data_IF_472602418160
#
_entry.id   IF_472602418160
#
_cell.length_a   1.000
_cell.length_b   1.000
_cell.length_c   1.000
_cell.angle_alpha   90.00
_cell.angle_beta   90.00
_cell.angle_gamma   90.00
#
_symmetry.space_group_name_H-M   'P 1'
#
loop_
_entity.id
_entity.type
_entity.pdbx_description
1 polymer ?
#
# COMPACT_ATOMS: atom_id res chain seq x y z
N UNK A 1 -5.30 0.26 16.03
CA UNK A 1 -6.57 0.41 15.50
C UNK A 1 -7.68 -0.32 16.39
N UNK A 2 -9.14 0.91 16.91
CA UNK A 2 -9.82 0.17 18.21
C UNK A 2 -11.19 -0.35 17.13
N UNK A 3 -11.70 -1.57 17.33
CA UNK A 3 -13.16 -1.29 16.60
C UNK A 3 -13.93 -1.17 18.41
N UNK A 4 -15.19 -0.38 18.16
CA UNK A 4 -16.08 -0.49 18.88
C UNK A 4 -17.30 -0.60 17.90
N UNK A 5 -18.30 -1.82 18.63
CA UNK A 5 -19.69 -1.98 18.01
C UNK A 5 -20.92 -1.40 18.47
N UNK A 6 -21.35 -0.71 18.34
CA UNK A 6 -22.52 -0.07 19.01
C UNK A 6 -23.28 -0.72 18.67
N UNK A 7 -24.36 -1.86 20.06
CA UNK A 7 -25.25 -2.72 19.65
C UNK A 7 -26.37 -2.05 19.53
N UNK A 8 -26.67 -0.87 19.30
CA UNK A 8 -28.44 -0.20 19.52
C UNK A 8 -28.74 -0.09 18.27
N UNK A 9 -27.44 0.79 17.02
CA UNK A 9 -27.00 1.20 16.01
C UNK A 9 -26.50 0.29 15.40
N UNK A 10 -26.69 -0.69 14.46
CA UNK A 10 -25.64 -2.14 14.04
C UNK A 10 -24.52 -1.33 13.35
N UNK A 11 -23.12 -0.52 14.05
CA UNK A 11 -22.50 0.39 13.39
C UNK A 11 -21.46 0.42 14.14
N UNK A 12 -20.05 -0.14 13.09
CA UNK A 12 -19.17 -0.45 13.61
C UNK A 12 -18.25 0.93 13.54
N UNK A 13 -17.33 1.35 15.00
CA UNK A 13 -16.61 2.68 15.25
C UNK A 13 -15.16 2.00 15.19
N UNK A 14 -14.46 2.50 14.09
CA UNK A 14 -13.29 2.21 13.63
C UNK A 14 -12.14 3.80 14.31
N UNK A 15 -11.47 3.25 15.90
CA UNK A 15 -10.46 4.53 15.65
C UNK A 15 -9.33 4.19 15.24
N UNK A 16 -9.21 5.36 14.15
CA UNK A 16 -8.35 4.78 13.32
C UNK A 16 -7.02 5.90 13.94
N UNK A 17 -5.84 5.38 13.37
CA UNK A 17 -4.23 5.89 13.81
C UNK A 17 -4.30 7.34 13.34
N UNK A 18 -3.71 8.38 14.32
CA UNK A 18 -3.69 9.90 13.49
C UNK A 18 -2.81 9.54 12.50
N UNK A 19 -2.83 10.26 11.35
CA UNK A 19 -2.20 11.08 10.20
C UNK A 19 -0.85 11.36 10.87
N UNK A 20 -0.69 11.98 11.82
CA UNK A 20 0.93 12.15 11.92
C UNK A 20 1.46 11.54 13.29
N UNK A 21 1.10 10.05 13.55
CA UNK A 21 1.26 8.79 13.95
C UNK A 21 2.82 8.39 13.53
N UNK A 22 4.01 9.30 13.52
CA UNK A 22 5.23 8.46 12.61
C UNK A 22 6.36 8.57 13.49
N UNK A 23 6.11 7.51 14.77
CA UNK A 23 6.80 6.87 15.34
C UNK A 23 7.88 6.08 14.66
N UNK A 24 7.95 5.40 13.81
CA UNK A 24 8.39 5.01 12.85
C UNK A 24 7.95 4.88 11.26
N UNK A 25 8.24 4.92 10.32
CA UNK A 25 8.18 4.96 8.94
C UNK A 25 7.42 3.27 8.57
N UNK A 26 7.85 2.54 9.62
CA UNK A 26 6.98 1.15 9.16
C UNK A 26 5.69 1.43 10.27
N UNK A 27 5.48 1.99 10.93
CA UNK A 27 4.07 2.47 11.62
C UNK A 27 3.16 3.10 11.19
N UNK A 28 3.87 3.80 10.11
CA UNK A 28 3.11 4.79 9.37
C UNK A 28 2.70 3.74 7.81
N UNK A 29 2.93 2.84 7.36
CA UNK A 29 3.14 2.16 6.32
C UNK A 29 2.05 1.15 6.61
N UNK A 30 1.88 0.56 8.04
CA UNK A 30 0.56 -0.13 8.56
C UNK A 30 -0.39 0.50 8.82
N UNK A 31 -0.11 1.79 9.67
CA UNK A 31 -1.51 2.47 9.91
C UNK A 31 -2.21 3.07 8.18
N UNK A 32 -1.40 3.38 7.55
CA UNK A 32 -2.04 3.31 6.28
C UNK A 32 -2.58 2.34 5.62
N UNK A 33 -2.00 1.09 5.60
CA UNK A 33 -2.70 0.00 5.18
C UNK A 33 -4.03 -0.21 5.88
N UNK A 34 -3.75 -0.31 6.89
CA UNK A 34 -5.23 -0.79 8.12
C UNK A 34 -6.09 0.29 7.63
N UNK A 35 -6.18 1.48 7.58
CA UNK A 35 -7.07 2.02 7.46
C UNK A 35 -7.73 2.50 5.68
N UNK A 36 -6.75 2.07 5.25
CA UNK A 36 -7.53 1.72 4.17
C UNK A 36 -8.41 0.26 3.41
N UNK A 37 -7.81 -0.32 4.15
CA UNK A 37 -8.27 -1.83 4.41
C UNK A 37 -9.84 -1.95 4.91
N UNK A 38 -9.98 -1.08 6.47
CA UNK A 38 -10.75 -0.80 6.84
C UNK A 38 -12.34 -0.04 5.92
N UNK A 39 -11.83 0.85 5.51
CA UNK A 39 -12.31 1.56 4.01
C UNK A 39 -13.08 0.72 3.05
N UNK A 40 -11.79 -0.12 2.75
CA UNK A 40 -12.55 -0.52 1.46
C UNK A 40 -12.98 -1.55 1.86
N UNK A 41 -13.83 -2.41 2.90
CA UNK A 41 -14.28 -3.13 3.52
C UNK A 41 -15.70 -2.85 3.87
N UNK A 42 -15.75 -1.38 4.35
CA UNK A 42 -17.00 -0.94 4.77
C UNK A 42 -18.22 -0.86 3.55
N UNK A 43 -19.35 -1.20 4.07
CA UNK A 43 -20.65 -1.36 2.98
C UNK A 43 -20.99 0.00 2.55
N UNK A 44 -21.14 0.94 3.89
CA UNK A 44 -21.76 2.13 4.30
C UNK A 44 -21.06 2.93 5.19
N UNK A 45 -20.44 4.17 4.90
CA UNK A 45 -18.98 4.35 5.31
C UNK A 45 -19.54 6.49 5.88
N UNK A 46 -19.52 6.73 7.19
CA UNK A 46 -18.99 7.77 7.52
C UNK A 46 -18.03 8.11 7.50
N UNK A 47 -17.28 9.21 7.82
CA UNK A 47 -16.28 10.03 8.33
C UNK A 47 -16.16 10.76 9.07
N UNK A 48 -15.92 11.07 10.33
CA UNK A 48 -15.57 11.76 11.63
C UNK A 48 -14.53 11.74 11.24
N UNK A 49 -14.04 13.54 11.53
CA UNK A 49 -12.73 14.22 11.39
C UNK A 49 -12.80 14.32 12.95
N UNK A 50 -10.96 14.77 13.36
CA UNK A 50 -11.27 14.85 14.74
C UNK A 50 -9.87 15.84 14.83
N UNK A 51 -9.88 16.58 15.38
CA UNK A 51 -9.06 17.34 15.70
C UNK A 51 -8.87 18.39 16.67
N UNK A 52 -7.46 18.60 17.66
CA UNK A 52 -7.59 19.73 18.59
C UNK A 52 -7.67 21.00 18.57
N UNK A 53 -8.13 21.44 19.59
CA UNK A 53 -8.78 23.20 19.40
C UNK A 53 -7.64 24.41 19.17
N UNK A 54 -6.39 23.45 19.97
CA UNK A 54 -5.02 24.20 19.74
C UNK A 54 -4.63 24.00 17.80
N UNK A 55 -5.30 23.07 17.31
CA UNK A 55 -4.97 23.05 16.08
C UNK A 55 -5.41 24.53 14.84
N UNK A 56 -6.42 24.72 15.74
CA UNK A 56 -6.99 26.34 15.40
C UNK A 56 -6.46 27.82 15.56
N UNK A 57 -5.64 27.39 16.40
CA UNK A 57 -5.23 28.77 17.30
C UNK A 57 -3.90 28.97 16.24
N UNK A 58 -3.51 30.22 16.12
CA UNK A 58 -1.96 31.17 15.10
C UNK A 58 -1.27 30.24 15.33
N UNK A 59 -0.73 29.70 16.56
CA UNK A 59 0.26 28.98 17.55
C UNK A 59 0.51 27.37 16.43
N UNK A 60 -0.47 27.21 15.46
CA UNK A 60 -0.35 25.64 14.84
C UNK A 60 -0.41 26.15 14.07
N UNK A 61 -0.51 26.64 12.55
CA UNK A 61 -0.92 27.35 11.55
C UNK A 61 -0.93 26.34 10.72
N UNK A 62 0.09 25.33 10.65
CA UNK A 62 0.43 24.02 9.73
C UNK A 62 -0.04 22.68 10.08
N UNK A 63 -1.00 22.27 11.54
CA UNK A 63 -1.32 21.52 11.51
C UNK A 63 -2.55 21.16 10.98
N UNK A 64 -3.60 22.27 10.93
CA UNK A 64 -4.69 21.81 9.84
C UNK A 64 -4.78 21.50 8.98
N UNK A 65 -3.97 22.68 8.37
CA UNK A 65 -3.41 22.17 6.61
C UNK A 65 -3.00 20.81 6.37
N UNK A 66 -1.94 20.28 7.05
CA UNK A 66 -1.41 18.91 6.95
C UNK A 66 -2.57 17.73 7.01
N UNK A 67 -3.54 18.43 8.29
CA UNK A 67 -4.66 17.42 8.18
C UNK A 67 -5.37 17.21 7.01
N UNK A 68 -5.90 17.97 6.57
CA UNK A 68 -7.12 18.16 5.23
C UNK A 68 -5.61 17.50 4.11
N UNK A 69 -4.66 17.97 4.23
CA UNK A 69 -3.69 17.41 2.82
C UNK A 69 -3.44 15.15 3.01
N UNK A 70 -3.71 15.12 4.78
CA UNK A 70 -3.20 13.79 4.95
C UNK A 70 -4.77 13.41 4.40
N UNK A 71 -5.88 14.05 4.46
CA UNK A 71 -7.38 13.78 4.27
C UNK A 71 -7.67 13.25 2.91
N UNK A 72 -6.95 14.25 1.50
CA UNK A 72 -7.42 14.00 0.69
C UNK A 72 -6.46 13.34 -0.28
N UNK A 73 -5.14 12.66 0.86
CA UNK A 73 -4.36 11.44 0.23
C UNK A 73 -5.27 10.14 0.75
N UNK A 74 -6.22 10.06 1.84
CA UNK A 74 -6.88 8.95 2.15
C UNK A 74 -8.42 9.17 1.33
N UNK A 75 -8.79 10.02 0.96
CA UNK A 75 -10.12 10.01 0.08
C UNK A 75 -9.81 10.54 -0.83
N UNK A 76 -10.28 9.95 -2.34
CA UNK A 76 -9.43 10.17 -3.30
C UNK A 76 -10.88 10.68 -3.85
N UNK A 77 -12.03 10.80 -3.98
CA UNK A 77 -13.40 10.97 -4.31
C UNK A 77 -13.98 11.72 -2.82
N UNK A 78 -13.54 12.71 -2.76
CA UNK A 78 -14.22 13.71 -1.79
C UNK A 78 -15.40 14.03 -1.93
N UNK A 79 -15.56 14.56 -3.86
CA UNK A 79 -17.22 14.99 -3.54
C UNK A 79 -18.10 13.63 -3.23
N UNK A 80 -18.06 12.46 -3.78
CA UNK A 80 -18.84 11.46 -2.89
C UNK A 80 -19.00 11.36 -1.83
N UNK A 81 -17.91 11.58 -0.75
CA UNK A 81 -18.40 11.66 0.45
C UNK A 81 -18.98 13.08 1.34
N UNK A 82 -19.04 13.67 0.29
CA UNK A 82 -19.30 15.29 0.97
C UNK A 82 -20.38 15.34 2.27
N UNK A 83 -21.69 14.41 1.71
CA UNK A 83 -22.74 14.37 2.78
C UNK A 83 -22.16 13.45 3.91
N UNK A 84 -21.61 12.72 4.07
CA UNK A 84 -20.97 12.14 4.84
C UNK A 84 -20.09 12.35 5.97
N UNK A 85 -18.63 13.62 5.73
CA UNK A 85 -18.05 14.12 6.62
C UNK A 85 -18.77 15.05 7.73
N UNK A 86 -18.00 14.87 9.17
CA UNK A 86 -18.48 15.64 9.50
C UNK A 86 -17.03 15.75 10.67
N UNK A 87 -17.18 17.06 11.50
CA UNK A 87 -15.43 17.37 11.99
C UNK A 87 -15.91 17.78 13.64
N UNK A 88 -15.41 17.17 14.49
CA UNK A 88 -15.64 17.57 15.87
C UNK A 88 -13.78 17.96 16.65
N UNK A 89 -14.30 19.21 17.36
CA UNK A 89 -13.21 19.97 17.79
C UNK A 89 -13.00 19.41 18.72
N UNK A 90 -11.86 18.94 19.35
CA UNK A 90 -11.82 18.12 21.13
C UNK A 90 -10.95 19.17 21.40
N UNK A 91 -11.08 18.99 23.13
CA UNK A 91 -10.29 19.83 24.11
C UNK A 91 -10.42 21.04 23.87
N UNK A 92 -12.17 21.54 23.85
CA UNK A 92 -12.05 23.12 23.74
C UNK A 92 -11.65 23.43 25.25
N UNK A 93 -11.33 24.66 25.26
CA UNK A 93 -11.31 25.28 26.73
C UNK A 93 -13.00 26.48 26.46
N UNK A 94 -13.06 25.95 27.89
CA UNK A 94 -14.75 26.45 28.19
C UNK A 94 -15.35 27.90 28.14
N UNK A 95 -14.18 28.88 27.32
CA UNK A 95 -14.35 30.18 27.80
C UNK A 95 -15.27 30.75 26.92
N UNK A 96 -16.09 30.87 25.93
CA UNK A 96 -17.12 30.99 25.03
C UNK A 96 -18.34 30.37 25.01
N UNK A 97 -19.60 30.97 24.60
CA UNK A 97 -20.56 30.02 24.17
C UNK A 97 -20.69 29.17 22.67
N UNK A 98 -21.40 28.11 22.76
CA UNK A 98 -21.63 27.46 21.67
C UNK A 98 -21.25 27.58 20.46
N UNK A 99 -22.37 28.74 20.33
CA UNK A 99 -22.82 29.43 18.70
C UNK A 99 -21.35 30.06 18.81
N UNK A 100 -20.87 30.75 19.60
CA UNK A 100 -19.42 31.81 19.14
C UNK A 100 -18.47 30.68 18.91
N UNK A 101 -18.16 29.97 19.48
CA UNK A 101 -17.12 29.01 19.29
C UNK A 101 -17.12 28.16 17.63
N UNK A 102 -18.38 27.57 17.36
CA UNK A 102 -18.57 27.12 16.39
C UNK A 102 -18.38 28.09 15.06
N UNK A 103 -18.81 28.87 15.21
CA UNK A 103 -18.12 30.48 14.08
C UNK A 103 -16.73 30.67 14.33
N UNK A 104 -16.33 30.44 15.18
CA UNK A 104 -14.69 30.84 15.15
C UNK A 104 -13.96 29.56 14.48
N UNK A 105 -14.67 28.45 14.44
CA UNK A 105 -13.90 27.14 13.85
C UNK A 105 -14.51 27.51 12.19
N UNK A 106 -15.46 27.68 11.66
CA UNK A 106 -16.04 27.51 10.80
C UNK A 106 -15.04 29.17 10.01
N UNK A 107 -14.89 30.16 10.87
CA UNK A 107 -14.34 31.07 9.95
C UNK A 107 -12.37 30.92 9.71
N UNK A 108 -12.35 29.73 10.78
CA UNK A 108 -10.52 29.26 10.43
C UNK A 108 -10.91 28.34 8.98
N UNK A 109 -11.54 27.80 8.88
CA UNK A 109 -11.46 26.67 7.66
C UNK A 109 -12.20 27.70 6.75
N UNK A 110 -13.03 28.49 6.54
CA UNK A 110 -13.04 29.74 5.84
C UNK A 110 -11.71 30.02 4.94
N UNK A 111 -10.68 30.80 5.98
CA UNK A 111 -10.01 31.33 5.94
C UNK A 111 -8.63 30.36 5.12
N UNK A 112 -8.64 29.09 6.05
CA UNK A 112 -7.83 27.90 5.45
C UNK A 112 -7.91 27.93 3.76
N UNK A 113 -9.56 27.71 3.80
CA UNK A 113 -9.87 27.63 1.51
C UNK A 113 -9.39 28.64 1.05
N UNK A 114 -9.57 29.87 1.77
CA UNK A 114 -8.91 31.29 0.76
C UNK A 114 -7.40 31.32 1.09
N UNK A 115 -6.46 30.19 1.75
CA UNK A 115 -5.21 30.39 2.14
C UNK A 115 -4.67 29.08 0.94
N UNK A 116 -5.31 28.27 0.95
CA UNK A 116 -5.14 27.15 -0.27
C UNK A 116 -4.33 27.50 -1.42
N UNK A 117 -4.40 28.16 -1.52
CA UNK A 117 -3.58 28.82 -3.22
C UNK A 117 -2.35 28.96 -2.99
N UNK A 118 -2.17 29.48 -1.70
CA UNK A 118 -0.59 29.97 -1.33
C UNK A 118 0.06 28.72 -0.58
N UNK A 119 -0.12 27.51 -0.94
CA UNK A 119 0.61 26.16 -0.50
C UNK A 119 0.99 25.78 -1.56
N UNK A 120 2.22 26.08 -2.18
CA UNK A 120 3.19 25.82 -2.95
C UNK A 120 3.14 24.26 -3.21
N UNK A 121 3.12 23.34 -2.16
CA UNK A 121 3.74 22.03 -1.74
C UNK A 121 3.13 20.99 -2.21
N UNK A 122 1.19 21.98 -2.64
CA UNK A 122 -0.22 21.13 -2.87
C UNK A 122 -0.18 21.33 -4.52
N UNK A 123 -0.67 19.99 -4.68
CA UNK A 123 -0.61 19.68 -6.02
C UNK A 123 -2.26 20.13 -6.32
N UNK A 124 -2.67 20.58 -7.28
CA UNK A 124 -4.62 21.06 -7.79
C UNK A 124 -5.33 20.31 -7.37
N UNK A 125 -4.86 19.31 -7.36
CA UNK A 125 -6.43 18.32 -6.82
C UNK A 125 -6.31 17.81 -5.20
N UNK A 126 -4.84 18.20 -4.75
CA UNK A 126 -4.93 18.34 -3.15
C UNK A 126 -5.82 19.63 -2.74
N UNK A 127 -5.89 20.82 -3.31
CA UNK A 127 -6.12 22.11 -2.90
C UNK A 127 -7.98 22.05 -3.01
N UNK A 128 -8.29 21.21 -4.28
CA UNK A 128 -9.58 21.02 -4.65
C UNK A 128 -10.13 20.25 -3.82
N UNK A 129 -9.66 19.04 -3.70
CA UNK A 129 -10.53 17.93 -2.30
C UNK A 129 -10.24 18.63 -1.15
N UNK A 130 -9.37 19.45 -0.85
CA UNK A 130 -9.39 20.16 0.51
C UNK A 130 -10.86 21.05 0.50
N UNK A 131 -10.36 21.80 -0.85
CA UNK A 131 -11.94 22.86 -0.23
C UNK A 131 -13.42 21.96 -0.59
N UNK A 132 -13.38 21.16 -1.36
CA UNK A 132 -14.67 19.95 -0.91
C UNK A 132 -14.86 19.66 0.32
N UNK A 133 -13.90 19.02 1.25
CA UNK A 133 -13.86 19.06 2.75
C UNK A 133 -14.36 19.85 3.48
N UNK A 134 -13.93 21.25 2.93
CA UNK A 134 -14.06 22.49 3.89
C UNK A 134 -15.51 22.54 3.51
N UNK A 135 -15.98 23.01 2.38
CA UNK A 135 -17.56 22.77 1.71
C UNK A 135 -18.51 22.41 2.39
N UNK A 136 -18.24 21.17 2.37
CA UNK A 136 -18.75 19.96 2.65
C UNK A 136 -19.23 20.10 4.62
N UNK A 137 -18.08 20.69 4.85
CA UNK A 137 -18.25 20.71 6.75
C UNK A 137 -19.11 22.04 7.04
N UNK A 138 -18.51 23.00 6.23
CA UNK A 138 -18.88 24.52 6.24
C UNK A 138 -20.61 24.79 5.96
N UNK A 139 -21.47 23.84 6.15
CA UNK A 139 -22.75 24.70 5.80
C UNK A 139 -22.92 26.03 5.44
N UNK A 140 -23.78 26.81 4.96
CA UNK A 140 -24.35 28.07 5.45
C UNK A 140 -24.84 28.56 7.09
N UNK A 141 -25.60 27.64 7.32
CA UNK A 141 -26.28 27.86 8.61
C UNK A 141 -25.81 27.16 9.59
N UNK A 142 -25.38 27.78 10.90
CA UNK A 142 -24.76 26.90 11.62
C UNK A 142 -25.97 25.75 12.15
N UNK A 143 -26.85 25.90 12.49
CA UNK A 143 -28.07 24.71 12.73
C UNK A 143 -27.82 23.51 11.74
N UNK A 144 -27.29 23.94 10.58
CA UNK A 144 -26.69 22.50 9.54
C UNK A 144 -25.12 22.55 9.45
N UNK A 145 -24.88 22.92 10.94
CA UNK A 145 -23.10 23.09 10.28
C UNK A 145 -23.11 21.53 10.96
N UNK A 146 -21.81 20.17 10.13
CA UNK A 146 -21.75 19.67 10.55
C UNK A 146 -20.12 19.66 11.33
N UNK A 147 -19.86 20.73 12.56
CA UNK A 147 -19.06 21.25 12.78
C UNK A 147 -19.78 21.37 14.48
N UNK A 148 -19.26 19.73 15.20
CA UNK A 148 -19.38 20.36 17.03
C UNK A 148 -17.92 20.25 17.76
N UNK A 149 -17.74 20.30 19.36
CA UNK A 149 -16.83 20.62 19.95
C UNK A 149 -16.67 19.69 20.69
N UNK A 150 -15.86 18.83 21.28
CA UNK A 150 -16.40 18.34 23.25
C UNK A 150 -15.86 19.32 24.30
N UNK A 151 -16.23 19.99 24.63
CA UNK A 151 -15.59 20.80 25.94
C UNK A 151 -14.59 19.79 26.33
N UNK A 152 -13.66 19.94 27.11
CA UNK A 152 -12.78 20.07 27.83
C UNK A 152 -12.34 20.49 29.17
N UNK A 153 -13.23 20.57 30.11
CA UNK A 153 -12.68 20.64 31.12
C UNK A 153 -12.21 19.28 32.08
N UNK A 154 -11.02 19.49 31.93
CA UNK A 154 -10.51 18.36 32.38
C UNK A 154 -11.24 17.83 34.26
N UNK A 155 -11.96 16.85 34.28
CA UNK A 155 -12.97 16.23 35.22
C UNK A 155 -12.17 16.79 36.71
N UNK A 156 -12.38 17.78 37.28
CA UNK A 156 -11.41 18.26 38.62
C UNK A 156 -11.41 17.04 39.61
N UNK A 157 -12.53 15.89 39.51
CA UNK A 157 -12.50 15.19 40.03
C UNK A 157 -12.92 13.78 39.41
N UNK A 158 -12.35 12.88 39.92
CA UNK A 158 -12.84 11.37 39.10
C UNK A 158 -14.24 11.38 39.21
N UNK A 159 -15.17 10.59 38.03
CA UNK A 159 -16.13 9.70 37.89
C UNK A 159 -16.87 9.18 36.95
N UNK A 160 -17.62 9.26 37.15
CA UNK A 160 -18.97 7.98 35.81
C UNK A 160 -18.98 9.32 34.44
N UNK A 161 -18.86 9.53 33.27
CA UNK A 161 -19.09 10.68 32.64
C UNK A 161 -21.28 11.29 32.87
N UNK A 162 -22.09 10.29 33.19
CA UNK A 162 -22.73 10.61 33.73
C UNK A 162 -23.16 11.73 34.53
N UNK A 163 -22.14 11.36 35.66
CA UNK A 163 -22.20 12.88 36.42
C UNK A 163 -21.63 14.30 36.05
N UNK A 164 -20.96 14.44 35.08
CA UNK A 164 -20.68 15.47 34.42
C UNK A 164 -21.40 15.98 33.24
N UNK A 165 -22.42 16.72 33.43
CA UNK A 165 -23.79 17.26 33.07
C UNK A 165 -23.42 18.04 31.07
N UNK A 166 -22.32 18.95 31.40
CA UNK A 166 -21.97 19.48 30.46
C UNK A 166 -21.35 18.39 29.70
N UNK A 167 -20.69 17.15 29.44
CA UNK A 167 -20.75 15.92 29.26
C UNK A 167 -21.17 14.84 28.59
N UNK A 168 -22.23 15.03 29.00
CA UNK A 168 -23.88 14.58 28.21
C UNK A 168 -24.16 15.30 27.29
N UNK A 169 -24.15 16.29 27.36
CA UNK A 169 -24.67 17.73 26.66
C UNK A 169 -23.89 17.68 25.06
N UNK A 170 -22.74 17.72 25.23
CA UNK A 170 -21.71 17.43 24.57
C UNK A 170 -21.62 16.29 23.61
N UNK A 171 -21.97 14.76 24.29
CA UNK A 171 -22.57 13.62 23.59
C UNK A 171 -23.41 13.75 23.04
N UNK A 172 -24.61 14.24 23.49
CA UNK A 172 -25.81 14.12 22.83
C UNK A 172 -25.89 15.11 21.79
N UNK A 173 -25.08 16.42 21.75
CA UNK A 173 -25.20 17.16 20.26
C UNK A 173 -23.93 16.31 19.11
N UNK A 174 -22.78 15.30 19.67
CA UNK A 174 -22.28 14.78 19.08
C UNK A 174 -22.64 13.60 18.75
N UNK A 175 -24.13 13.09 19.20
CA UNK A 175 -24.76 12.07 18.80
C UNK A 175 -25.48 12.28 17.46
N UNK A 176 -26.05 13.91 17.75
CA UNK A 176 -27.07 14.53 16.71
C UNK A 176 -25.97 14.79 15.43
N UNK A 177 -25.07 14.87 15.81
CA UNK A 177 -23.80 15.60 14.40
C UNK A 177 -23.90 14.01 13.72
N UNK A 178 -23.55 12.99 14.24
CA UNK A 178 -22.80 11.23 13.89
C UNK A 178 -24.34 11.18 13.48
N UNK A 179 -25.22 10.81 14.04
CA UNK A 179 -26.45 10.05 13.31
C UNK A 179 -27.74 11.17 12.50
N UNK A 180 -27.79 11.97 13.00
CA UNK A 180 -28.71 13.02 12.51
C UNK A 180 -28.49 14.00 11.22
N UNK A 181 -27.22 14.68 11.25
CA UNK A 181 -26.28 15.18 10.14
C UNK A 181 -25.50 14.58 9.70
N UNK A 182 -24.74 13.51 9.48
CA UNK A 182 -24.00 12.44 8.45
C UNK A 182 -24.66 11.53 8.12
N UNK A 183 -24.77 11.34 6.33
CA UNK A 183 -25.12 10.39 5.90
C UNK A 183 -23.95 9.29 5.52
N UNK A 184 -24.89 7.95 5.53
CA UNK A 184 -23.95 6.72 5.35
C UNK A 184 -23.86 6.54 3.74
N UNK A 185 -22.42 6.56 3.28
CA UNK A 185 -22.28 6.71 1.88
C UNK A 185 -21.73 5.03 1.41
N UNK A 186 -22.17 5.04 0.38
CA UNK A 186 -21.94 3.41 -0.68
C UNK A 186 -20.54 3.42 -0.91
N UNK A 187 -19.70 3.23 -1.22
CA UNK A 187 -18.42 3.41 -1.35
C UNK A 187 -18.64 2.63 -3.22
N UNK A 188 -17.70 3.38 -3.81
CA UNK A 188 -17.84 2.50 -5.23
C UNK A 188 -17.26 1.86 -5.49
N UNK A 189 -18.37 0.77 -6.50
CA UNK A 189 -18.20 -0.44 -6.92
C UNK A 189 -16.53 -0.86 -7.30
N UNK A 190 -15.42 0.02 -7.18
CA UNK A 190 -13.84 -0.49 -7.58
C UNK A 190 -13.22 -0.10 -6.78
N UNK A 191 -14.12 0.23 -5.31
CA UNK A 191 -13.25 0.30 -4.32
C UNK A 191 -12.09 1.06 -4.69
N UNK A 192 -12.14 2.33 -5.19
CA UNK A 192 -10.70 3.67 -5.77
C UNK A 192 -11.24 4.82 -5.02
N UNK A 193 -12.25 4.44 -4.20
CA UNK A 193 -12.35 6.11 -3.16
C UNK A 193 -11.42 6.12 -2.18
N UNK A 194 -11.04 5.42 -1.94
CA UNK A 194 -9.85 6.06 -0.35
C UNK A 194 -8.23 5.07 -0.73
N UNK A 195 -7.49 5.99 -0.68
CA UNK A 195 -5.98 5.88 -1.04
C UNK A 195 -5.03 5.75 -0.13
N UNK A 196 -4.13 5.40 -0.26
CA UNK A 196 -2.42 5.45 1.27
C UNK A 196 -1.95 7.01 1.63
N UNK A 197 -2.18 7.30 2.57
CA UNK A 197 -1.50 8.80 3.11
C UNK A 197 -0.25 8.78 3.39
N UNK A 198 0.47 8.11 2.64
CA UNK A 198 2.16 7.82 2.81
C UNK A 198 2.88 8.83 2.74
N UNK A 199 3.89 9.03 3.41
CA UNK A 199 4.78 10.41 2.99
C UNK A 199 6.16 9.29 2.16
N UNK A 200 6.54 10.40 1.57
CA UNK A 200 7.80 10.13 0.98
C UNK A 200 8.74 9.18 1.38
N UNK A 201 8.95 9.54 2.79
CA UNK A 201 10.15 8.70 3.80
C UNK A 201 9.30 7.01 2.87
N UNK A 202 8.20 7.12 3.70
CA UNK A 202 7.65 5.41 3.45
C UNK A 202 7.37 4.75 2.62
N UNK A 203 7.24 5.79 1.41
CA UNK A 203 7.34 5.06 0.03
C UNK A 203 8.46 4.90 -0.36
N UNK A 204 9.39 5.37 0.08
CA UNK A 204 10.96 4.68 -0.30
C UNK A 204 11.53 3.96 0.58
N UNK A 205 11.05 3.71 1.76
CA UNK A 205 11.01 2.44 2.40
C UNK A 205 10.32 1.40 1.85
N UNK A 206 9.32 1.52 0.96
CA UNK A 206 8.78 0.32 0.64
C UNK A 206 9.65 0.09 -0.48
N UNK A 207 9.78 0.96 -1.43
CA UNK A 207 10.95 1.09 -2.33
C UNK A 207 12.02 -0.01 -1.97
N UNK A 208 12.91 0.72 -1.53
CA UNK A 208 14.05 -0.22 -0.45
C UNK A 208 13.28 -1.77 0.07
N UNK A 209 12.23 -2.27 0.62
CA UNK A 209 11.81 -3.23 0.83
C UNK A 209 11.51 -3.95 -0.95
N UNK A 210 11.10 -3.63 -1.65
CA UNK A 210 10.79 -4.21 -2.77
C UNK A 210 12.15 -4.33 -3.55
N UNK A 211 13.09 -3.80 -3.65
CA UNK A 211 14.71 -3.90 -3.71
C UNK A 211 15.06 -5.17 -3.12
N UNK A 212 15.09 -4.96 -1.74
CA UNK A 212 15.79 -6.20 -1.35
C UNK A 212 14.61 -7.54 -1.56
N UNK A 213 13.44 -7.99 -1.38
CA UNK A 213 12.87 -8.61 -2.18
C UNK A 213 13.20 -9.12 -3.37
N UNK A 214 13.62 -8.21 -4.34
CA UNK A 214 13.94 -8.51 -6.01
C UNK A 214 15.32 -9.22 -5.79
N UNK A 215 15.95 -8.70 -4.58
CA UNK A 215 17.95 -9.51 -4.72
C UNK A 215 17.54 -10.57 -4.29
N UNK A 216 16.78 -10.88 -3.18
CA UNK A 216 16.53 -12.04 -3.05
C UNK A 216 15.80 -13.06 -3.28
N UNK A 217 15.11 -12.54 -4.34
CA UNK A 217 14.08 -13.76 -5.17
C UNK A 217 15.51 -13.94 -6.83
N UNK A 218 16.28 -12.92 -6.91
CA UNK A 218 17.44 -12.98 -7.75
C UNK A 218 18.54 -14.07 -6.99
N UNK A 219 18.62 -14.03 -6.01
CA UNK A 219 19.97 -14.48 -5.27
C UNK A 219 19.45 -16.19 -5.69
N UNK A 220 17.98 -16.20 -5.00
CA UNK A 220 17.32 -17.56 -5.59
C UNK A 220 17.53 -18.19 -6.83
N UNK A 221 17.00 -17.59 -7.70
CA UNK A 221 17.08 -17.88 -9.34
C UNK A 221 18.89 -18.11 -9.29
N UNK A 222 19.77 -17.35 -9.13
CA UNK A 222 20.86 -17.77 -9.30
C UNK A 222 21.28 -19.26 -8.65
N UNK A 223 21.03 -19.57 -7.74
CA UNK A 223 21.50 -20.55 -6.84
C UNK A 223 20.63 -21.41 -7.85
N UNK A 224 19.68 -21.86 -8.30
CA UNK A 224 18.61 -22.92 -9.04
C UNK A 224 19.21 -23.27 -10.38
N UNK A 225 19.92 -22.05 -10.71
CA UNK A 225 20.36 -22.07 -12.12
C UNK A 225 22.08 -22.99 -12.02
N UNK A 226 22.87 -22.66 -10.66
CA UNK A 226 23.86 -23.08 -10.80
C UNK A 226 23.59 -24.52 -10.62
N UNK A 227 22.66 -24.67 -9.50
CA UNK A 227 22.52 -26.47 -9.30
C UNK A 227 21.70 -27.15 -10.69
N UNK A 228 21.11 -26.60 -11.26
CA UNK A 228 20.66 -27.04 -12.51
C UNK A 228 21.95 -27.01 -13.39
N UNK A 229 22.68 -26.23 -13.62
CA UNK A 229 23.74 -26.47 -14.70
C UNK A 229 24.75 -26.94 -14.54
N UNK A 230 25.06 -27.44 -12.95
CA UNK A 230 25.76 -28.53 -12.20
C UNK A 230 25.18 -29.74 -12.71
N UNK A 231 23.97 -29.81 -12.42
CA UNK A 231 23.42 -31.65 -12.16
C UNK A 231 23.38 -31.64 -14.28
N UNK A 232 23.19 -30.72 -14.96
CA UNK A 232 23.27 -31.44 -16.37
C UNK A 232 25.01 -31.43 -16.60
N UNK A 233 25.91 -30.60 -16.25
CA UNK A 233 27.00 -30.77 -16.71
C UNK A 233 27.77 -32.36 -16.17
N UNK A 234 27.35 -32.84 -14.56
CA UNK A 234 27.32 -34.11 -14.04
C UNK A 234 26.62 -34.98 -15.29
N UNK A 235 25.93 -34.94 -15.76
CA UNK A 235 24.61 -35.90 -16.58
C UNK A 235 26.02 -36.11 -17.95
N UNK A 236 26.21 -35.12 -18.58
CA UNK A 236 27.08 -34.64 -19.78
C UNK A 236 28.99 -35.64 -19.67
N UNK A 237 29.08 -35.07 -18.39
CA UNK A 237 30.41 -35.95 -17.87
C UNK A 237 30.37 -37.48 -18.44
N UNK A 238 29.13 -37.67 -17.16
CA UNK A 238 29.00 -39.09 -16.88
C UNK A 238 28.52 -39.95 -18.38
N UNK A 239 27.77 -39.36 -19.13
CA UNK A 239 27.30 -39.84 -20.53
C UNK A 239 28.97 -40.30 -21.51
N UNK A 240 29.63 -38.80 -21.35
CA UNK A 240 30.87 -38.92 -22.04
C UNK A 240 32.07 -39.80 -20.99
N UNK A 241 32.12 -39.91 -19.76
CA UNK A 241 32.97 -41.29 -19.73
C UNK A 241 32.68 -42.00 -20.07
N UNK A 242 31.18 -42.90 -20.98
CA UNK A 242 31.07 -43.92 -21.41
C UNK A 242 30.40 -45.23 -20.77
N UNK A 243 29.02 -45.08 -21.23
CA UNK A 243 28.37 -46.58 -21.87
C UNK A 243 27.52 -46.42 -22.29
N UNK A 244 27.84 -46.08 -23.18
CA UNK A 244 26.38 -45.99 -24.42
C UNK A 244 25.40 -47.40 -24.94
N UNK A 245 26.07 -48.38 -24.05
CA UNK A 245 24.65 -49.32 -24.32
C UNK A 245 23.68 -49.23 -23.39
N UNK A 246 23.90 -48.42 -22.72
CA UNK A 246 22.33 -48.20 -21.61
C UNK A 246 21.61 -47.04 -21.66
N UNK A 247 21.08 -46.53 -23.30
CA UNK A 247 20.40 -45.58 -23.49
C UNK A 247 18.81 -45.25 -22.56
N UNK A 248 18.25 -46.36 -22.05
CA UNK A 248 17.08 -46.46 -21.24
C UNK A 248 17.41 -45.98 -19.58
N UNK A 249 18.64 -46.08 -19.20
CA UNK A 249 19.22 -45.86 -17.97
C UNK A 249 19.30 -44.37 -18.16
N UNK A 250 19.95 -43.63 -19.55
CA UNK A 250 20.24 -42.64 -19.95
C UNK A 250 18.65 -41.86 -19.81
N UNK A 251 17.61 -42.34 -20.80
CA UNK A 251 16.22 -41.54 -20.43
C UNK A 251 15.67 -41.81 -19.60
N UNK A 252 15.60 -42.61 -18.65
CA UNK A 252 15.76 -42.58 -16.93
C UNK A 252 16.03 -41.10 -16.22
N UNK A 253 17.47 -40.90 -16.48
CA UNK A 253 17.70 -39.72 -15.76
C UNK A 253 17.36 -38.66 -16.31
N UNK A 254 17.46 -38.42 -17.97
CA UNK A 254 16.94 -37.23 -18.20
C UNK A 254 15.51 -36.66 -17.69
N UNK A 255 14.51 -37.81 -17.43
CA UNK A 255 13.29 -37.75 -17.47
C UNK A 255 13.14 -37.13 -15.85
N UNK A 256 14.05 -38.09 -14.67
CA UNK A 256 14.30 -37.50 -13.91
C UNK A 256 15.20 -36.04 -13.60
N UNK A 257 15.72 -35.92 -14.54
CA UNK A 257 16.37 -34.38 -14.68
C UNK A 257 15.17 -33.18 -14.80
N UNK A 258 14.43 -33.55 -15.84
CA UNK A 258 13.18 -32.82 -16.79
C UNK A 258 12.03 -32.70 -15.49
N UNK A 259 12.30 -33.77 -14.50
CA UNK A 259 11.48 -33.99 -13.34
C UNK A 259 11.89 -33.03 -11.85
N UNK A 260 13.28 -33.00 -12.40
CA UNK A 260 14.06 -32.40 -11.14
C UNK A 260 13.19 -31.02 -10.74
N UNK A 261 13.24 -30.39 -9.44
CA UNK A 261 12.38 -29.78 -8.69
C UNK A 261 13.26 -29.48 -7.42
N UNK A 262 13.75 -27.83 -7.44
CA UNK A 262 14.50 -26.95 -6.82
C UNK A 262 13.81 -26.55 -5.64
N UNK A 263 14.05 -26.45 -4.56
CA UNK A 263 13.73 -25.94 -3.30
C UNK A 263 13.53 -24.37 -3.45
N UNK A 264 12.78 -23.84 -3.64
CA UNK A 264 12.48 -22.14 -3.49
C UNK A 264 12.33 -21.63 -2.18
N UNK A 265 12.84 -21.22 -1.40
CA UNK A 265 12.77 -20.53 -0.19
C UNK A 265 11.86 -19.26 -0.64
N UNK A 266 10.75 -18.90 -0.71
CA UNK A 266 9.68 -18.09 -0.69
C UNK A 266 9.77 -17.61 0.97
N UNK A 267 9.69 -16.45 0.88
CA UNK A 267 9.47 -15.82 2.01
C UNK A 267 7.63 -15.76 2.52
N UNK A 268 7.82 -15.84 4.13
CA UNK A 268 6.59 -15.78 4.57
C UNK A 268 5.00 -15.47 4.33
N UNK A 269 4.18 -16.41 4.27
CA UNK A 269 2.78 -15.94 3.23
C UNK A 269 2.56 -14.59 3.81
N UNK A 270 2.06 -14.30 4.63
CA UNK A 270 1.72 -13.20 5.44
C UNK A 270 2.75 -12.06 4.69
N UNK A 271 3.81 -12.13 4.29
CA UNK A 271 4.66 -11.25 3.39
C UNK A 271 4.19 -10.86 2.21
N UNK A 272 3.64 -12.61 1.59
CA UNK A 272 3.58 -12.33 0.01
C UNK A 272 2.19 -11.02 -0.65
N UNK A 273 1.37 -12.03 0.85
CA UNK A 273 -0.13 -10.84 0.74
C UNK A 273 0.07 -9.99 1.18
N UNK A 274 0.94 -9.26 1.91
CA UNK A 274 1.38 -7.85 2.09
C UNK A 274 1.72 -6.94 0.51
N UNK A 275 2.79 -7.58 0.32
CA UNK A 275 3.66 -7.54 -0.89
C UNK A 275 2.58 -7.23 -2.42
N UNK A 276 1.66 -8.10 -2.57
CA UNK A 276 0.47 -8.28 -3.10
C UNK A 276 -0.60 -6.94 -3.34
N UNK A 277 -0.82 -6.88 -2.06
CA UNK A 277 -1.30 -5.41 -1.73
C UNK A 277 -1.10 -4.24 -2.11
N UNK A 278 0.81 -4.01 -1.36
CA UNK A 278 1.33 -3.07 -2.08
C UNK A 278 1.12 -2.59 -3.26
N UNK A 279 1.80 -3.85 -4.10
CA UNK A 279 1.90 -3.55 -5.47
C UNK A 279 0.65 -3.27 -6.10
N UNK A 280 -0.18 -4.05 -6.04
CA UNK A 280 -1.48 -3.72 -6.47
C UNK A 280 -2.29 -2.50 -6.07
N UNK A 281 -1.79 -1.78 -5.36
CA UNK A 281 -2.11 -0.52 -4.99
C UNK A 281 -1.50 0.57 -5.49
N UNK A 282 -0.02 0.19 -5.25
CA UNK A 282 1.03 1.23 -6.19
C UNK A 282 0.85 1.54 -7.87
N UNK A 283 -0.24 0.03 -7.94
CA UNK A 283 -0.81 0.08 -9.78
C UNK A 283 -1.55 1.63 -9.90
N UNK A 284 -2.89 2.00 -8.72
CA UNK A 284 -3.57 2.75 -8.59
C UNK A 284 -2.80 3.83 -8.68
N UNK A 285 -1.65 4.30 -8.03
CA UNK A 285 -1.08 5.49 -8.05
C UNK A 285 0.06 6.05 -9.16
N UNK A 286 0.20 4.95 -9.63
CA UNK A 286 1.17 5.35 -10.69
C UNK A 286 0.22 5.13 -11.97
N UNK A 287 0.20 6.02 -12.65
CA UNK A 287 -0.23 5.86 -14.17
C UNK A 287 0.74 5.44 -14.99
N UNK A 288 -0.30 4.88 -16.42
CA UNK A 288 0.67 4.82 -17.37
C UNK A 288 1.29 3.66 -17.49
N UNK A 289 2.60 3.69 -17.88
CA UNK A 289 3.50 2.67 -18.42
C UNK A 289 4.33 1.53 -17.19
N UNK A 290 3.44 2.46 -16.28
CA UNK A 290 4.35 2.08 -14.86
C UNK A 290 3.43 0.74 -14.29
N UNK A 291 2.12 1.61 -14.59
CA UNK A 291 0.51 0.61 -13.93
C UNK A 291 0.79 -0.75 -14.37
N UNK A 292 0.91 -1.07 -16.14
CA UNK A 292 1.54 -1.99 -16.09
C UNK A 292 2.60 -2.99 -15.91
N UNK A 293 3.00 -2.61 -15.45
CA UNK A 293 4.70 -3.75 -14.35
C UNK A 293 4.28 -3.92 -13.11
N UNK A 294 3.24 -2.80 -12.04
CA UNK A 294 2.93 -3.09 -11.19
C UNK A 294 1.80 -4.63 -11.37
N UNK A 295 1.16 -4.03 -12.15
CA UNK A 295 0.11 -5.15 -12.90
C UNK A 295 0.98 -6.51 -12.73
N UNK A 296 2.08 -6.79 -13.75
CA UNK A 296 3.02 -7.98 -13.70
C UNK A 296 3.40 -8.29 -12.31
N UNK A 297 4.13 -7.70 -11.82
CA UNK A 297 4.40 -7.52 -10.17
C UNK A 297 3.12 -8.10 -9.27
N UNK A 298 2.12 -7.95 -9.49
CA UNK A 298 0.61 -8.72 -8.77
C UNK A 298 0.45 -10.06 -9.14
N UNK A 299 0.93 -10.28 -10.54
CA UNK A 299 0.74 -11.61 -11.53
C UNK A 299 1.66 -12.89 -10.78
N UNK A 300 2.42 -11.90 -10.60
CA UNK A 300 3.85 -12.85 -10.43
C UNK A 300 3.89 -12.85 -8.40
N UNK A 301 3.27 -11.73 -7.66
CA UNK A 301 3.10 -12.97 -6.46
C UNK A 301 1.81 -13.66 -6.20
N UNK A 302 0.52 -13.33 -6.97
CA UNK A 302 -0.13 -14.62 -7.32
C UNK A 302 0.25 -15.23 -7.52
N UNK A 303 1.02 -15.57 -8.49
CA UNK A 303 1.68 -16.88 -8.82
C UNK A 303 2.34 -17.35 -7.84
N UNK A 304 3.63 -16.56 -6.83
CA UNK A 304 4.14 -17.05 -5.80
C UNK A 304 3.43 -17.44 -4.91
N UNK A 305 2.12 -17.22 -3.92
CA UNK A 305 0.94 -17.16 -3.44
C UNK A 305 0.62 -18.43 -3.90
N UNK A 306 0.05 -18.51 -5.15
CA UNK A 306 -0.72 -19.70 -5.20
C UNK A 306 0.32 -20.85 -5.09
N UNK A 307 1.41 -20.97 -5.47
CA UNK A 307 2.38 -22.12 -5.26
C UNK A 307 2.73 -22.58 -3.98
N UNK A 308 2.74 -21.65 -2.78
CA UNK A 308 2.70 -21.31 -1.50
C UNK A 308 1.17 -22.08 -0.79
N UNK A 309 0.13 -21.66 -1.71
CA UNK A 309 -0.74 -22.48 -1.04
C UNK A 309 -0.84 -23.70 -1.30
N UNK A 310 -0.16 -24.16 -2.01
CA UNK A 310 -0.13 -25.54 -2.73
C UNK A 310 0.94 -26.87 -2.11
N UNK A 311 1.97 -25.66 -1.75
CA UNK A 311 3.34 -26.41 -1.30
C UNK A 311 3.33 -26.00 0.47
N UNK A 312 2.57 -26.50 1.57
CA UNK A 312 2.51 -25.22 3.11
C UNK A 312 4.18 -25.39 3.71
N UNK A 313 5.21 -25.91 3.39
CA UNK A 313 6.32 -26.21 3.88
C UNK A 313 7.55 -24.59 3.59
N UNK A 314 6.67 -24.08 2.57
CA UNK A 314 8.04 -22.64 1.78
C UNK A 314 8.82 -23.48 0.90
N UNK A 315 8.95 -24.79 0.53
CA UNK A 315 10.07 -25.67 0.18
C UNK A 315 8.67 -26.08 -1.23
N UNK A 316 9.39 -25.34 -2.45
CA UNK A 316 8.36 -25.29 -3.67
C UNK A 316 9.24 -26.23 -4.46
N UNK A 317 8.76 -27.85 -5.25
CA UNK A 317 9.62 -27.87 -5.92
C UNK A 317 9.10 -27.53 -7.09
N UNK A 318 9.95 -27.26 -8.01
CA UNK A 318 9.64 -26.25 -9.13
C UNK A 318 10.22 -26.87 -10.46
N UNK A 319 9.88 -26.90 -11.81
CA UNK A 319 10.72 -26.92 -12.92
C UNK A 319 11.01 -25.93 -13.50
N UNK A 320 12.86 -25.97 -13.86
CA UNK A 320 12.98 -24.89 -14.56
C UNK A 320 12.40 -23.76 -15.62
N UNK A 321 11.47 -24.68 -16.56
CA UNK A 321 10.57 -24.14 -17.35
C UNK A 321 9.25 -23.37 -17.35
N UNK A 322 9.03 -24.06 -15.99
CA UNK A 322 7.90 -23.12 -15.30
C UNK A 322 7.91 -21.66 -15.08
N UNK A 323 9.33 -21.36 -14.76
CA UNK A 323 9.76 -19.90 -14.00
C UNK A 323 10.50 -19.28 -14.68
N UNK A 324 11.17 -19.53 -15.61
CA UNK A 324 12.04 -18.62 -16.69
C UNK A 324 11.30 -17.47 -17.08
N UNK A 325 9.91 -18.33 -17.78
CA UNK A 325 8.75 -17.06 -18.36
C UNK A 325 8.12 -16.17 -17.39
N UNK A 326 7.96 -16.86 -16.33
CA UNK A 326 7.14 -15.40 -15.05
C UNK A 326 8.57 -14.59 -14.60
N UNK A 327 9.48 -15.20 -14.38
CA UNK A 327 10.86 -14.34 -14.15
C UNK A 327 11.39 -13.42 -15.43
N UNK A 328 11.15 -13.49 -16.57
CA UNK A 328 11.67 -12.73 -17.33
C UNK A 328 10.80 -11.74 -17.69
N UNK A 329 9.03 -11.84 -17.02
CA UNK A 329 8.04 -11.14 -17.37
C UNK A 329 8.69 -9.97 -16.14
N UNK A 330 9.00 -10.28 -15.26
CA UNK A 330 8.97 -9.26 -13.75
C UNK A 330 10.59 -8.41 -14.23
N UNK A 331 11.69 -9.00 -15.02
CA UNK A 331 12.60 -8.34 -15.08
C UNK A 331 12.12 -7.20 -15.71
N UNK A 332 11.17 -7.70 -17.25
CA UNK A 332 11.30 -6.98 -17.87
C UNK A 332 10.28 -5.12 -17.42
N UNK A 333 9.08 -5.77 -16.43
CA UNK A 333 8.17 -5.30 -15.66
C UNK A 333 9.47 -3.94 -15.08
N UNK A 334 10.50 -4.87 -13.81
CA UNK A 334 10.98 -4.30 -13.08
C UNK A 334 12.24 -3.07 -13.37
N UNK A 335 12.37 -3.46 -15.01
CA UNK A 335 13.79 -2.56 -15.31
C UNK A 335 13.19 -1.50 -16.33
N UNK A 336 12.04 -1.59 -16.47
CA UNK A 336 11.21 -0.36 -17.03
C UNK A 336 10.23 0.37 -16.13
N UNK A 337 9.75 0.20 -14.87
CA UNK A 337 9.36 0.72 -13.44
C UNK A 337 10.75 1.50 -13.17
N UNK A 338 11.64 0.91 -13.12
CA UNK A 338 12.95 1.37 -12.53
C UNK A 338 13.08 2.83 -13.34
N UNK A 339 13.43 2.37 -14.53
CA UNK A 339 13.16 3.47 -15.77
C UNK A 339 12.64 4.80 -15.54
N UNK A 340 10.68 4.63 -15.56
CA UNK A 340 10.15 5.35 -15.49
C UNK A 340 9.99 6.21 -14.04
N UNK A 341 10.11 5.37 -13.07
CA UNK A 341 9.98 5.56 -11.56
C UNK A 341 11.18 6.83 -11.70
N UNK A 342 12.64 6.60 -11.93
CA UNK A 342 13.49 7.20 -12.16
C UNK A 342 13.34 8.72 -13.05
N UNK A 343 12.74 8.70 -14.04
CA UNK A 343 12.04 10.04 -14.58
C UNK A 343 11.34 11.30 -13.92
N UNK A 344 9.76 10.11 -13.55
CA UNK A 344 9.23 11.16 -12.16
C UNK A 344 10.14 11.20 -11.07
N UNK A 345 10.66 10.67 -10.79
CA UNK A 345 11.33 11.06 -9.48
C UNK A 345 12.78 12.08 -9.82
N UNK A 346 13.26 12.29 -10.87
CA UNK A 346 13.83 13.17 -11.37
C UNK A 346 13.52 14.44 -11.69
N UNK A 347 12.62 14.46 -12.01
CA UNK A 347 11.54 15.69 -12.32
C UNK A 347 10.86 16.42 -10.99
N UNK A 348 10.60 15.08 -10.34
CA UNK A 348 9.71 15.51 -8.64
C UNK A 348 10.42 15.72 -7.57
N UNK A 349 11.66 15.25 -7.37
CA UNK A 349 12.02 15.34 -5.94
C UNK A 349 13.81 15.61 -5.47
N UNK A 350 14.49 15.13 -5.23
CA UNK A 350 15.53 15.65 -5.04
C UNK A 350 16.80 14.66 -5.15
N UNK A 351 17.95 14.90 -4.95
CA UNK A 351 19.54 14.68 -5.83
C UNK A 351 20.02 13.00 -5.29
N UNK A 352 19.00 13.05 -4.20
CA UNK A 352 19.36 11.68 -3.15
C UNK A 352 19.19 10.20 -4.22
N UNK A 353 18.22 10.42 -4.62
CA UNK A 353 17.28 9.18 -5.19
C UNK A 353 17.70 8.81 -6.65
N UNK A 354 18.35 9.58 -7.37
CA UNK A 354 19.08 9.69 -8.69
C UNK A 354 20.16 8.09 -8.43
N UNK A 355 21.62 7.91 -7.52
CA UNK A 355 22.00 7.25 -6.81
C UNK A 355 21.35 5.65 -7.17
N UNK A 356 20.37 5.60 -6.60
CA UNK A 356 19.78 4.43 -6.28
C UNK A 356 19.54 3.51 -7.65
N UNK A 357 18.72 4.31 -8.64
CA UNK A 357 18.55 3.53 -10.18
C UNK A 357 19.46 2.30 -11.14
N UNK A 358 20.51 3.34 -11.01
CA UNK A 358 21.50 2.60 -11.81
C UNK A 358 22.29 1.06 -11.91
N UNK A 359 22.08 1.34 -9.92
CA UNK A 359 21.78 -0.59 -8.98
C UNK A 359 21.37 -1.34 -9.04
N UNK A 360 19.68 -0.39 -9.06
CA UNK A 360 18.69 -1.63 -9.85
C UNK A 360 18.78 -2.18 -10.73
N UNK A 361 19.38 -1.12 -12.04
CA UNK A 361 18.86 -1.51 -13.12
C UNK A 361 20.21 -2.61 -13.92
N UNK A 362 21.23 -2.21 -12.86
CA UNK A 362 23.06 -3.04 -13.19
C UNK A 362 22.18 -4.56 -12.55
N UNK A 363 21.72 -4.92 -11.49
CA UNK A 363 21.65 -5.72 -10.98
C UNK A 363 20.36 -6.75 -11.75
N UNK A 364 19.27 -5.93 -11.69
CA UNK A 364 18.69 -7.07 -12.83
C UNK A 364 19.01 -7.39 -14.26
N UNK A 365 19.74 -6.60 -15.17
CA UNK A 365 20.40 -7.07 -15.75
C UNK A 365 21.34 -7.96 -15.98
N UNK A 366 21.94 -8.71 -14.94
CA UNK A 366 23.00 -9.65 -14.50
C UNK A 366 22.06 -10.47 -14.38
N UNK A 367 20.84 -10.74 -13.68
CA UNK A 367 19.94 -11.64 -13.48
C UNK A 367 19.70 -12.38 -14.87
N UNK A 368 19.36 -11.78 -15.64
CA UNK A 368 18.44 -12.06 -16.95
C UNK A 368 19.90 -12.56 -18.01
N UNK A 369 20.79 -11.92 -18.25
CA UNK A 369 22.21 -12.83 -18.52
C UNK A 369 21.99 -14.52 -18.23
N UNK A 370 21.73 -14.23 -16.38
CA UNK A 370 21.98 -15.39 -16.23
C UNK A 370 20.97 -16.73 -16.37
N UNK A 371 19.71 -16.34 -16.06
CA UNK A 371 18.38 -17.11 -16.52
C UNK A 371 18.46 -17.53 -18.41
N UNK A 372 18.67 -16.60 -19.42
CA UNK A 372 18.74 -16.91 -20.78
C UNK A 372 19.91 -17.86 -20.33
N UNK A 373 20.84 -17.90 -19.98
CA UNK A 373 22.06 -18.74 -20.23
C UNK A 373 21.44 -20.30 -19.70
N UNK A 374 20.42 -20.32 -18.76
CA UNK A 374 20.06 -21.57 -18.26
C UNK A 374 18.84 -22.24 -19.25
N UNK A 375 17.91 -21.34 -20.00
CA UNK A 375 17.17 -21.92 -20.64
C UNK A 375 17.82 -22.15 -22.29
N UNK A 376 18.78 -21.36 -22.05
CA UNK A 376 19.79 -21.92 -23.95
C UNK A 376 20.42 -23.36 -23.13
N UNK A 377 21.19 -23.61 -22.00
CA UNK A 377 21.92 -25.00 -21.93
C UNK A 377 20.57 -25.98 -21.97
N UNK A 378 19.66 -25.82 -21.36
CA UNK A 378 18.65 -26.61 -21.78
C UNK A 378 18.26 -26.86 -22.83
N UNK A 379 17.84 -25.74 -23.63
CA UNK A 379 17.74 -25.94 -24.98
C UNK A 379 18.66 -26.92 -25.83
N UNK A 380 19.81 -26.38 -25.52
CA UNK A 380 20.82 -27.32 -26.41
C UNK A 380 20.91 -29.02 -25.68
N UNK A 381 20.47 -28.58 -24.61
CA UNK A 381 20.48 -30.20 -24.13
C UNK A 381 19.85 -30.76 -25.20
N UNK A 382 18.35 -30.55 -25.17
CA UNK A 382 17.16 -30.82 -25.71
C UNK A 382 17.40 -31.56 -26.99
N UNK A 383 18.05 -30.49 -27.73
CA UNK A 383 18.53 -30.57 -29.12
C UNK A 383 20.00 -31.70 -29.41
N UNK A 384 20.34 -31.98 -28.59
CA UNK A 384 21.58 -32.91 -28.80
C UNK A 384 20.91 -34.50 -28.20
N UNK A 385 19.97 -34.28 -27.59
CA UNK A 385 19.06 -35.59 -27.43
C UNK A 385 18.16 -35.72 -28.41
N UNK A 386 17.89 -34.58 -29.19
CA UNK A 386 16.78 -35.17 -30.53
C UNK A 386 17.56 -35.51 -31.62
N UNK A 387 18.55 -34.75 -31.53
CA UNK A 387 19.68 -35.61 -32.81
C UNK A 387 20.48 -37.09 -32.12
N UNK A 388 20.55 -36.99 -31.29
CA UNK A 388 20.64 -38.74 -30.32
C UNK A 388 19.48 -39.42 -30.92
N UNK A 389 18.25 -39.24 -30.93
CA UNK A 389 16.93 -40.05 -31.04
C UNK A 389 16.95 -39.97 -32.84
N UNK A 390 17.66 -39.22 -33.41
CA UNK A 390 17.17 -39.53 -34.97
C UNK A 390 18.56 -40.02 -35.50
N UNK A 391 19.40 -40.60 -35.20
CA UNK A 391 20.39 -41.43 -35.50
C UNK A 391 20.45 -42.79 -35.08
#
# INVERSE_FOLDING_TARGET
MVLDVDHEEPTAFYDCPGFGDTRSVTVEIANAYYMKKVADHGQNIKIIIIALHPDFDNSYRDRLPQLFKKLVQFIRNVDHYSAGFSFIVNKKDGTKSDQAQINTYRNSFLNLRDELENFDDWTAAEKLGAQSIIDAVVQQDVNTSKIWFFPFPEPRRPGSLESFQNLMEAKDNISELIWGKSQYIVPTPDRTDFGFSLTADAILKLIDALIIFDQRIFANAMQIRADTTQSYKDLFDEISRGDYTNFEKWQEKVLKLNSLSFPVYIPDLDLVDYMREIVSQMTQIVEGEGAENLAAMVKLVDYLKFMLEIEPNNLIHVRPMDWVGPFMLMKESLTFYAGGLYQEIRNNTSNSLLELTPRILSNLSDTVSALMDVADQQIRAEDFFFDLESN
#
